data_IF_107990455233
#
_entry.id   IF_107990455233
#
_cell.length_a   1.000
_cell.length_b   1.000
_cell.length_c   1.000
_cell.angle_alpha   90.00
_cell.angle_beta   90.00
_cell.angle_gamma   90.00
#
_symmetry.space_group_name_H-M   'P 1'
#
loop_
_entity.id
_entity.type
_entity.pdbx_description
1 polymer ?
#
# COMPACT_ATOMS: atom_id res chain seq x y z
N UNK A 1 -20.46 22.01 43.78
CA UNK A 1 -18.81 21.54 43.76
C UNK A 1 -18.70 21.22 42.14
N UNK A 2 -18.33 22.08 41.17
CA UNK A 2 -18.04 21.86 40.08
C UNK A 2 -16.43 21.41 39.88
N UNK A 3 -16.26 19.90 39.40
CA UNK A 3 -14.64 20.14 39.58
C UNK A 3 -14.44 19.93 37.79
N UNK A 4 -13.76 21.11 37.39
CA UNK A 4 -13.28 21.52 35.71
C UNK A 4 -12.14 20.35 35.80
N UNK A 5 -12.15 19.32 35.34
CA UNK A 5 -10.35 18.71 34.81
C UNK A 5 -9.88 19.21 33.36
N UNK A 6 -8.48 19.83 33.83
CA UNK A 6 -8.00 20.13 32.39
C UNK A 6 -7.93 19.47 31.73
N UNK A 7 -8.30 19.63 30.35
CA UNK A 7 -8.17 18.63 28.59
C UNK A 7 -6.15 18.72 29.14
N UNK A 8 -6.22 17.68 29.00
CA UNK A 8 -4.42 17.54 29.12
C UNK A 8 -4.48 18.27 27.13
N UNK A 9 -3.58 19.18 27.16
CA UNK A 9 -3.03 20.17 25.88
C UNK A 9 -2.50 18.10 24.68
N UNK A 10 -2.68 18.62 23.37
CA UNK A 10 -2.08 17.60 22.63
C UNK A 10 -0.38 17.69 22.63
N UNK A 11 -0.21 16.89 23.28
CA UNK A 11 2.08 17.04 23.22
C UNK A 11 2.04 17.29 21.69
N UNK A 12 3.30 18.77 21.80
CA UNK A 12 2.97 18.72 20.45
C UNK A 12 4.08 18.10 19.84
N UNK A 13 4.34 18.39 18.54
CA UNK A 13 4.62 16.88 18.14
C UNK A 13 6.11 17.77 17.92
N UNK A 14 7.54 16.77 17.99
CA UNK A 14 8.54 17.44 17.90
C UNK A 14 8.94 18.28 16.58
N UNK A 15 9.12 19.51 16.42
CA UNK A 15 9.44 20.06 15.16
C UNK A 15 10.54 19.29 14.58
N UNK A 16 10.66 18.68 13.54
CA UNK A 16 12.33 18.43 12.72
C UNK A 16 12.95 19.56 12.90
N UNK A 17 14.23 19.29 13.09
CA UNK A 17 15.39 20.69 12.80
C UNK A 17 15.45 20.63 11.85
N UNK A 18 15.82 22.15 11.03
CA UNK A 18 16.07 22.34 9.70
C UNK A 18 16.91 21.58 9.10
N UNK A 19 18.45 20.88 9.47
CA UNK A 19 19.10 19.67 9.66
C UNK A 19 18.49 18.51 9.55
N UNK A 20 17.47 18.00 9.96
CA UNK A 20 16.87 17.12 10.06
C UNK A 20 16.11 16.34 9.11
N UNK A 21 15.45 17.42 7.85
CA UNK A 21 15.10 17.32 6.68
C UNK A 21 16.41 17.18 5.50
N UNK A 22 17.58 17.90 5.79
CA UNK A 22 18.38 17.83 4.95
C UNK A 22 19.39 16.91 5.20
N UNK A 23 19.79 16.29 6.35
CA UNK A 23 20.09 15.21 6.47
C UNK A 23 19.57 13.75 6.07
N UNK A 24 18.01 13.65 6.01
CA UNK A 24 17.37 12.85 5.38
C UNK A 24 17.59 12.70 3.66
N UNK A 25 17.26 13.94 3.34
CA UNK A 25 17.31 14.14 1.71
C UNK A 25 18.73 13.96 1.41
N UNK A 26 19.61 13.91 2.11
CA UNK A 26 21.16 13.55 1.82
C UNK A 26 21.73 12.30 1.67
N UNK A 27 21.09 11.66 2.88
CA UNK A 27 21.14 9.94 2.97
C UNK A 27 20.75 9.24 1.50
N UNK A 28 19.70 10.15 1.09
CA UNK A 28 18.95 9.32 0.23
C UNK A 28 19.63 9.29 -1.53
N UNK A 29 21.25 10.01 -1.55
CA UNK A 29 21.89 9.64 -2.38
C UNK A 29 22.93 7.89 -2.17
N UNK A 30 21.68 7.01 -2.47
CA UNK A 30 22.00 6.18 -2.46
C UNK A 30 22.38 5.69 -3.73
N UNK A 31 23.94 5.61 -4.13
CA UNK A 31 24.29 5.15 -5.49
C UNK A 31 24.90 3.51 -5.40
N UNK A 32 24.03 3.10 -4.31
CA UNK A 32 24.34 1.41 -4.43
C UNK A 32 22.88 0.78 -5.02
N UNK A 33 23.45 0.21 -5.88
CA UNK A 33 22.51 -1.01 -6.93
C UNK A 33 21.07 -1.99 -6.16
N UNK A 34 20.98 -1.35 -4.71
CA UNK A 34 20.23 -1.89 -3.68
C UNK A 34 19.55 -0.52 -3.04
N UNK A 35 18.24 -0.04 -3.90
CA UNK A 35 17.59 1.05 -3.42
C UNK A 35 16.59 1.63 -4.40
N UNK A 36 15.84 2.34 -3.94
CA UNK A 36 15.06 3.03 -5.01
C UNK A 36 15.44 4.08 -5.50
N UNK A 37 15.43 4.23 -7.00
CA UNK A 37 16.44 5.32 -7.46
C UNK A 37 15.76 6.96 -7.33
N UNK A 38 16.19 7.46 -7.78
CA UNK A 38 15.59 8.91 -7.37
C UNK A 38 14.49 9.12 -8.22
N UNK A 39 14.63 8.63 -9.14
CA UNK A 39 13.34 8.55 -9.90
C UNK A 39 11.89 7.67 -9.44
N UNK A 40 12.53 7.44 -8.49
CA UNK A 40 10.94 5.99 -7.94
C UNK A 40 9.92 6.83 -7.86
N UNK A 41 8.82 6.64 -7.59
CA UNK A 41 7.26 6.84 -7.42
C UNK A 41 6.24 6.26 -7.29
N UNK A 42 5.41 6.35 -5.86
CA UNK A 42 4.50 5.66 -5.09
C UNK A 42 3.57 5.82 -6.10
N UNK A 43 3.23 4.59 -6.87
CA UNK A 43 1.59 3.94 -7.40
C UNK A 43 0.87 3.65 -6.80
N UNK A 44 -0.76 3.49 -6.08
CA UNK A 44 -1.37 2.45 -5.63
C UNK A 44 -2.68 2.62 -6.19
N UNK A 45 -3.30 1.20 -5.27
CA UNK A 45 -4.77 0.72 -6.25
C UNK A 45 -5.49 0.05 -4.54
N UNK A 46 -6.45 0.75 -4.41
CA UNK A 46 -7.78 0.20 -3.57
C UNK A 46 -8.36 -0.56 -4.50
N UNK A 47 -8.47 -1.78 -4.31
CA UNK A 47 -9.30 -2.84 -4.85
C UNK A 47 -10.66 -3.39 -4.01
N UNK A 48 -11.55 -3.75 -5.01
CA UNK A 48 -12.29 -3.78 -4.43
C UNK A 48 -12.74 -5.71 -4.27
N UNK A 49 -13.32 -6.53 -2.79
CA UNK A 49 -13.74 -7.95 -2.88
C UNK A 49 -13.93 -8.43 -4.36
N UNK A 50 -14.44 -7.83 -5.14
CA UNK A 50 -15.22 -8.25 -6.29
C UNK A 50 -13.89 -8.37 -7.34
N UNK A 51 -12.63 -7.62 -6.93
CA UNK A 51 -11.35 -7.65 -8.33
C UNK A 51 -11.49 -5.92 -8.99
N UNK A 52 -12.84 -5.11 -8.61
CA UNK A 52 -12.62 -4.04 -9.03
C UNK A 52 -11.32 -2.80 -8.73
N UNK A 53 -11.47 -2.05 -9.29
CA UNK A 53 -10.44 -0.98 -8.92
C UNK A 53 -11.23 0.21 -8.34
N UNK A 54 -11.46 0.33 -7.27
CA UNK A 54 -12.22 1.44 -6.64
C UNK A 54 -11.88 3.38 -6.33
N UNK A 55 -10.27 2.89 -6.54
CA UNK A 55 -9.72 4.25 -7.10
C UNK A 55 -7.89 3.96 -7.19
N UNK A 56 -6.96 4.34 -7.62
CA UNK A 56 -5.65 4.54 -7.67
C UNK A 56 -4.82 5.31 -8.65
N UNK A 57 -3.37 5.66 -8.05
CA UNK A 57 -2.50 6.12 -8.92
C UNK A 57 -0.99 5.35 -9.34
N UNK A 58 -1.26 5.56 -11.35
CA UNK A 58 -0.64 4.83 -11.99
C UNK A 58 -0.87 3.56 -12.12
N UNK A 59 -2.53 3.37 -11.57
CA UNK A 59 -2.91 1.74 -12.06
C UNK A 59 -3.70 2.02 -13.66
N UNK A 60 -3.26 1.24 -14.03
CA UNK A 60 -4.10 0.71 -15.69
C UNK A 60 -5.50 -0.01 -15.50
N UNK A 61 -6.06 -0.64 -14.73
CA UNK A 61 -6.89 -2.29 -14.29
C UNK A 61 -6.50 -2.66 -13.21
N UNK A 62 -8.05 -3.33 -12.36
CA UNK A 62 -7.46 -4.52 -11.20
C UNK A 62 -8.60 -4.93 -11.27
N UNK A 63 -8.11 -6.90 -11.66
CA UNK A 63 -9.31 -7.92 -12.08
C UNK A 63 -9.13 -9.05 -11.05
N UNK A 64 -10.53 -9.70 -10.87
CA UNK A 64 -10.17 -10.69 -9.77
C UNK A 64 -10.22 -12.33 -11.20
N UNK A 65 -9.12 -12.68 -10.93
CA UNK A 65 -8.56 -13.80 -11.55
C UNK A 65 -9.14 -15.43 -10.87
N UNK A 66 -9.73 -15.66 -9.94
CA UNK A 66 -10.33 -16.11 -8.99
C UNK A 66 -10.10 -16.13 -7.40
N UNK A 67 -11.23 -17.10 -6.56
CA UNK A 67 -10.72 -16.54 -5.60
C UNK A 67 -10.18 -16.26 -4.40
N UNK A 68 -10.08 -15.07 -4.07
CA UNK A 68 -8.92 -14.58 -3.38
C UNK A 68 -7.50 -14.25 -4.59
N UNK A 69 -7.50 -14.59 -5.88
CA UNK A 69 -6.32 -13.93 -6.69
C UNK A 69 -6.84 -12.99 -7.67
N UNK A 70 -6.24 -12.34 -7.22
CA UNK A 70 -6.33 -10.70 -8.38
C UNK A 70 -5.16 -10.22 -9.11
N UNK A 71 -5.24 -9.35 -9.80
CA UNK A 71 -3.77 -9.00 -11.00
C UNK A 71 -4.17 -7.53 -10.79
N UNK A 72 -3.42 -6.70 -10.50
CA UNK A 72 -3.17 -5.51 -10.52
C UNK A 72 -2.71 -5.20 -11.64
N UNK A 73 -3.05 -4.08 -12.58
CA UNK A 73 -2.02 -3.70 -13.97
C UNK A 73 -1.26 -2.21 -13.69
N UNK A 74 -0.47 -1.94 -13.49
CA UNK A 74 -0.11 -0.70 -13.97
C UNK A 74 0.26 0.35 -15.02
N UNK A 75 0.53 1.32 -15.45
CA UNK A 75 0.89 2.15 -16.46
C UNK A 75 2.45 2.10 -16.75
N UNK A 76 3.19 1.39 -15.99
CA UNK A 76 5.08 1.44 -16.23
C UNK A 76 5.21 0.05 -15.82
N UNK A 77 6.56 -0.57 -16.11
CA UNK A 77 7.07 -1.50 -15.50
C UNK A 77 7.45 -1.90 -13.97
N UNK A 78 7.05 -2.46 -13.25
CA UNK A 78 6.83 -2.32 -11.68
C UNK A 78 7.81 -3.50 -11.62
N UNK A 79 8.51 -4.11 -12.34
CA UNK A 79 9.51 -5.46 -11.96
C UNK A 79 10.49 -5.19 -10.64
N UNK A 80 10.96 -4.20 -10.85
CA UNK A 80 12.26 -3.93 -9.89
C UNK A 80 11.55 -2.89 -8.50
N UNK A 81 10.33 -3.13 -8.26
CA UNK A 81 9.71 -2.20 -7.46
C UNK A 81 9.57 -3.24 -5.82
N UNK A 82 9.05 -2.22 -5.15
CA UNK A 82 8.84 -2.92 -3.66
C UNK A 82 6.82 -2.91 -3.51
N UNK A 83 6.22 -4.43 -3.18
CA UNK A 83 4.82 -4.98 -3.02
C UNK A 83 4.96 -4.27 -1.68
N UNK A 84 3.43 -3.31 -1.11
CA UNK A 84 3.01 -3.65 0.32
C UNK A 84 1.50 -3.63 -0.04
N UNK A 85 0.76 -4.66 0.90
CA UNK A 85 -0.75 -4.70 0.76
C UNK A 85 -0.75 -4.63 2.19
N UNK A 86 -2.16 -4.43 2.41
CA UNK A 86 -3.05 -4.43 3.58
C UNK A 86 -4.30 -4.70 3.20
N UNK A 87 -4.64 -5.93 3.70
CA UNK A 87 -6.45 -6.32 3.68
C UNK A 87 -7.12 -4.60 4.34
N UNK A 88 -7.91 -4.23 3.36
CA UNK A 88 -8.98 -2.80 3.57
C UNK A 88 -9.80 -2.81 3.08
N UNK A 89 -10.67 -2.24 3.40
CA UNK A 89 -11.67 -1.49 3.00
C UNK A 89 -12.03 -0.29 1.76
N UNK A 90 -12.64 -0.06 0.86
CA UNK A 90 -12.21 0.83 0.00
C UNK A 90 -13.03 1.94 0.61
N UNK A 91 -13.73 1.63 0.98
CA UNK A 91 -14.78 3.16 2.01
C UNK A 91 -14.04 3.55 3.29
N UNK A 92 -14.59 4.73 3.76
CA UNK A 92 -13.96 4.58 5.33
C UNK A 92 -14.47 4.23 6.63
N UNK A 93 -15.61 3.42 5.78
CA UNK A 93 -16.01 3.22 7.02
C UNK A 93 -16.50 1.57 7.08
N UNK A 94 -16.88 1.00 8.35
CA UNK A 94 -16.79 -0.52 8.93
C UNK A 94 -15.25 -0.70 8.84
N UNK A 95 -15.13 -2.34 9.37
CA UNK A 95 -13.97 -2.47 9.07
C UNK A 95 -14.30 -3.96 8.12
N UNK A 96 -12.35 -3.92 7.76
CA UNK A 96 -12.42 -5.44 6.82
C UNK A 96 -12.57 -6.61 7.28
N UNK A 97 -13.31 -7.35 6.79
CA UNK A 97 -12.86 -9.30 7.60
C UNK A 97 -11.31 -9.31 8.06
N UNK A 98 -11.20 -9.77 8.71
CA UNK A 98 -9.37 -10.41 9.03
C UNK A 98 -9.63 -11.59 7.83
N UNK A 99 -8.11 -11.17 7.29
CA UNK A 99 -7.30 -11.68 6.48
C UNK A 99 -5.99 -11.91 6.19
N UNK A 100 -5.66 -12.42 5.82
CA UNK A 100 -4.02 -12.38 5.20
C UNK A 100 -4.02 -11.83 3.78
N UNK A 101 -2.86 -11.00 3.28
CA UNK A 101 -2.11 -10.88 1.94
C UNK A 101 -1.09 -10.97 1.94
N UNK A 102 -0.65 -11.56 0.17
CA UNK A 102 0.44 -11.35 0.08
C UNK A 102 0.72 -11.54 -1.73
N UNK A 103 1.49 -10.48 -1.51
CA UNK A 103 1.69 -9.67 -3.01
C UNK A 103 3.30 -10.60 -3.86
N UNK A 104 2.90 -10.43 -4.96
CA UNK A 104 4.24 -10.47 -5.61
C UNK A 104 4.46 -10.11 -6.93
N UNK A 105 5.37 -9.50 -7.80
CA UNK A 105 5.15 -8.78 -9.40
C UNK A 105 4.46 -10.34 -10.07
N UNK A 106 4.10 -10.11 -11.09
CA UNK A 106 3.46 -10.95 -12.39
C UNK A 106 4.48 -11.80 -13.25
N UNK A 107 4.44 -13.09 -13.10
CA UNK A 107 5.60 -13.59 -13.93
C UNK A 107 5.20 -13.27 -15.72
N UNK A 108 5.96 -12.71 -16.04
CA UNK A 108 5.67 -12.84 -17.32
C UNK A 108 5.02 -11.56 -17.83
N UNK A 109 4.52 -10.76 -17.00
CA UNK A 109 3.83 -9.37 -16.97
C UNK A 109 4.22 -8.08 -16.34
N UNK A 110 5.19 -7.59 -17.05
CA UNK A 110 6.13 -6.55 -16.15
C UNK A 110 5.59 -5.54 -15.25
N UNK A 111 4.40 -5.27 -15.61
CA UNK A 111 3.32 -4.03 -15.37
C UNK A 111 2.25 -4.39 -14.52
N UNK A 112 2.57 -5.99 -13.81
CA UNK A 112 2.13 -6.31 -12.97
C UNK A 112 1.53 -6.57 -11.71
N UNK A 113 0.69 -6.56 -10.80
CA UNK A 113 1.11 -7.46 -9.22
C UNK A 113 -0.01 -8.74 -8.94
N UNK A 114 0.52 -9.32 -9.05
CA UNK A 114 -0.11 -10.66 -8.10
C UNK A 114 -0.38 -10.34 -6.95
N UNK A 115 -1.75 -10.33 -6.45
CA UNK A 115 -2.13 -10.31 -5.06
C UNK A 115 -2.94 -11.60 -4.88
N UNK A 116 -2.40 -12.28 -3.92
CA UNK A 116 -3.56 -13.50 -3.27
C UNK A 116 -4.13 -12.72 -2.09
N UNK A 117 -5.65 -12.83 -1.61
CA UNK A 117 -5.83 -12.73 0.07
C UNK A 117 -6.30 -13.81 0.52
N UNK A 118 -6.56 -14.23 1.64
CA UNK A 118 -6.97 -15.57 2.49
C UNK A 118 -7.53 -15.25 3.49
N UNK A 119 -8.54 -15.64 3.85
CA UNK A 119 -9.19 -15.78 5.47
C UNK A 119 -8.81 -16.15 7.12
N UNK A 120 -8.79 -15.86 8.10
CA UNK A 120 -7.81 -15.84 8.82
C UNK A 120 -7.50 -17.15 9.09
N UNK A 121 -8.09 -18.17 8.92
CA UNK A 121 -7.69 -19.41 8.73
C UNK A 121 -6.41 -19.77 7.21
N UNK A 122 -6.65 -19.27 6.55
CA UNK A 122 -5.79 -19.77 5.85
C UNK A 122 -6.44 -19.79 4.40
N UNK A 123 -7.41 -20.15 4.56
CA UNK A 123 -8.41 -20.32 2.93
C UNK A 123 -8.28 -19.21 1.94
N UNK A 124 -7.96 -19.64 0.68
CA UNK A 124 -8.20 -18.61 -0.37
C UNK A 124 -9.71 -17.80 -0.34
N UNK A 125 -9.65 -16.51 0.09
CA UNK A 125 -11.17 -15.73 0.49
C UNK A 125 -11.05 -14.48 -0.45
N UNK A 126 -12.14 -14.11 -1.12
CA UNK A 126 -12.33 -12.50 -1.50
C UNK A 126 -11.87 -11.24 -0.60
N UNK A 127 -11.14 -10.70 -0.33
CA UNK A 127 -10.83 -9.56 0.19
C UNK A 127 -10.69 -8.24 -0.29
N UNK A 128 -10.89 -7.45 0.34
CA UNK A 128 -10.70 -5.97 -0.58
C UNK A 128 -9.11 -5.73 0.14
N UNK A 129 -8.58 -5.08 -0.66
CA UNK A 129 -7.33 -4.17 -0.02
C UNK A 129 -6.87 -3.33 -0.97
N UNK A 130 -5.73 -2.59 -0.19
CA UNK A 130 -5.34 -1.06 -0.82
C UNK A 130 -3.60 -2.25 -1.43
N UNK A 131 -3.01 -1.85 -2.17
CA UNK A 131 -1.73 -2.05 -2.87
C UNK A 131 -0.66 -1.07 -2.73
N UNK A 132 0.32 -0.44 -2.33
CA UNK A 132 1.01 0.10 -2.36
C UNK A 132 2.66 0.05 -3.09
N UNK A 133 2.62 0.51 -4.37
CA UNK A 133 3.86 -0.30 -5.31
C UNK A 133 5.21 1.18 -5.53
N UNK A 134 6.44 0.91 -4.68
CA UNK A 134 7.26 1.70 -5.13
C UNK A 134 8.27 1.59 -5.99
N UNK A 135 7.84 1.79 -6.88
CA UNK A 135 8.45 2.09 -8.41
C UNK A 135 9.46 3.33 -8.75
#
# INVERSE_FOLDING_TARGET
MSSFRPRRAPAAQPVPRDDDAARADAETTTCAGVGLPATARVLFAVVHASGGLARGLGVATASRLATGMYQVVFDQDVTAAGYVGTVGLPGSTGVAPCGKIVVAGRTGIPNAVFVSTFADDGRPADRPFHLAVLA
#
